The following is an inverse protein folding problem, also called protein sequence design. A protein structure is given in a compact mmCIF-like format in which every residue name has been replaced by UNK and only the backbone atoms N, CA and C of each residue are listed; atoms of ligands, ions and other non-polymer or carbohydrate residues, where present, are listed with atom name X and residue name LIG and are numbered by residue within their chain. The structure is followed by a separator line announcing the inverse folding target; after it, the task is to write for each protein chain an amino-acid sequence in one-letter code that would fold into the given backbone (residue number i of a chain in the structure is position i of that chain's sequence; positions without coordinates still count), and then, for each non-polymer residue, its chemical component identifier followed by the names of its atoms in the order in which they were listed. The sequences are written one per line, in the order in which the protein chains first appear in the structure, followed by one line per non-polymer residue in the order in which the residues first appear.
data_IF_040903910541
#
_entry.id   IF_040903910541
#
_cell.length_a   1.000
_cell.length_b   1.000
_cell.length_c   1.000
_cell.angle_alpha   90.00
_cell.angle_beta   90.00
_cell.angle_gamma   90.00
#
_symmetry.space_group_name_H-M   'P 1'
#
loop_
_entity.id
_entity.type
_entity.pdbx_description
1 polymer ?
#
# COMPACT_ATOMS: atom_id res chain seq x y z
N UNK A 1 -7.50 -33.70 12.05
CA UNK A 1 -9.10 -33.39 12.13
C UNK A 1 -8.77 -32.53 13.11
N UNK A 2 -9.07 -31.35 12.04
CA UNK A 2 -8.85 -29.69 12.69
C UNK A 2 -10.06 -29.53 13.84
N UNK A 3 -9.73 -29.38 14.59
CA UNK A 3 -10.80 -28.47 15.67
C UNK A 3 -10.52 -26.96 15.74
N UNK A 4 -11.67 -26.47 14.83
CA UNK A 4 -11.42 -24.77 14.52
C UNK A 4 -11.71 -23.88 15.83
N UNK A 5 -11.27 -23.53 16.83
CA UNK A 5 -11.05 -22.93 18.07
C UNK A 5 -11.86 -21.75 16.97
N UNK A 6 -13.08 -21.77 17.61
CA UNK A 6 -14.28 -20.77 17.69
C UNK A 6 -14.49 -20.22 18.80
N UNK A 7 -14.00 -20.07 19.97
CA UNK A 7 -14.69 -19.92 21.11
C UNK A 7 -14.63 -18.62 21.80
N UNK A 8 -14.81 -17.61 21.09
CA UNK A 8 -14.44 -15.97 21.83
C UNK A 8 -15.51 -15.89 22.59
N UNK A 9 -16.31 -16.04 22.55
CA UNK A 9 -17.40 -15.36 23.29
C UNK A 9 -18.55 -16.34 24.04
N UNK A 10 -18.33 -17.66 24.67
CA UNK A 10 -19.02 -17.94 25.87
C UNK A 10 -18.83 -17.52 27.12
N UNK A 11 -19.49 -16.78 27.44
CA UNK A 11 -19.14 -16.74 29.10
C UNK A 11 -19.94 -17.73 29.81
N UNK A 12 -19.20 -18.93 30.01
CA UNK A 12 -19.71 -19.75 31.19
C UNK A 12 -20.52 -19.36 32.12
N UNK A 13 -21.38 -19.87 31.89
CA UNK A 13 -22.72 -19.42 33.52
C UNK A 13 -22.47 -20.72 33.92
N UNK A 14 -21.60 -21.40 34.81
CA UNK A 14 -21.74 -22.63 34.98
C UNK A 14 -20.93 -22.95 36.75
N UNK A 15 -22.31 -22.61 37.53
CA UNK A 15 -21.64 -22.90 38.86
C UNK A 15 -21.28 -24.38 38.91
N UNK A 16 -20.30 -24.65 39.98
CA UNK A 16 -20.14 -25.83 40.01
C UNK A 16 -17.85 -25.98 39.53
N UNK A 17 -17.40 -25.52 39.94
CA UNK A 17 -16.02 -25.98 40.57
C UNK A 17 -15.35 -27.52 39.63
N UNK A 18 -14.95 -26.85 38.39
CA UNK A 18 -13.66 -27.91 37.74
C UNK A 18 -13.45 -26.84 37.25
N UNK A 19 -11.86 -25.79 37.82
CA UNK A 19 -10.79 -25.26 37.00
C UNK A 19 -10.36 -26.13 35.67
N UNK A 20 -11.31 -25.70 34.56
CA UNK A 20 -10.60 -25.88 33.29
C UNK A 20 -9.51 -24.52 33.30
N UNK A 21 -8.08 -24.64 33.54
CA UNK A 21 -7.03 -23.32 32.69
C UNK A 21 -7.48 -23.79 31.31
N UNK A 22 -8.04 -23.23 30.62
CA UNK A 22 -8.15 -23.19 29.17
C UNK A 22 -6.94 -21.98 29.31
N UNK A 23 -5.71 -23.13 28.97
CA UNK A 23 -4.61 -21.68 28.22
C UNK A 23 -5.13 -21.20 26.66
N UNK A 24 -5.42 -20.08 27.25
CA UNK A 24 -5.71 -18.96 25.82
C UNK A 24 -4.64 -18.75 25.10
N UNK A 25 -4.53 -19.64 24.29
CA UNK A 25 -3.12 -19.24 23.51
C UNK A 25 -3.45 -18.17 22.94
N UNK A 26 -2.80 -16.85 23.05
CA UNK A 26 -3.07 -15.67 22.71
C UNK A 26 -2.60 -15.05 21.34
N UNK A 27 -3.60 -15.30 19.87
CA UNK A 27 -3.71 -15.26 18.96
C UNK A 27 -2.39 -13.66 19.12
N UNK A 28 -1.44 -14.44 18.11
CA UNK A 28 0.01 -12.99 17.39
C UNK A 28 -1.25 -12.15 17.21
N UNK A 29 -0.81 -10.88 17.49
CA UNK A 29 -1.96 -9.79 17.13
C UNK A 29 -1.55 -9.30 16.28
N UNK A 30 -1.81 -8.11 15.50
CA UNK A 30 -1.19 -7.51 14.18
C UNK A 30 -2.21 -6.11 14.16
N UNK A 31 -1.36 -4.53 13.73
CA UNK A 31 -1.93 -3.26 14.03
C UNK A 31 -2.42 -3.35 12.32
N UNK A 32 -4.07 -2.73 12.60
CA UNK A 32 -4.89 -2.67 11.50
C UNK A 32 -4.47 -1.44 10.51
N UNK A 33 -4.15 -1.96 9.40
CA UNK A 33 -4.03 -1.16 8.69
C UNK A 33 -4.92 -1.13 7.10
N UNK A 34 -6.36 -1.96 6.61
CA UNK A 34 -6.75 -2.16 6.16
C UNK A 34 -7.94 -2.59 6.30
N UNK A 35 -9.17 -2.31 5.94
CA UNK A 35 -10.41 -2.49 6.30
C UNK A 35 -11.13 -2.78 4.84
N UNK A 36 -11.40 -3.94 4.19
CA UNK A 36 -12.38 -4.20 3.24
C UNK A 36 -13.55 -4.31 3.46
N UNK A 37 -14.78 -3.70 2.91
CA UNK A 37 -15.93 -4.11 2.97
C UNK A 37 -16.48 -4.44 1.46
N UNK A 38 -17.67 -6.00 2.30
CA UNK A 38 -18.05 -6.77 1.11
C UNK A 38 -19.34 -6.18 0.60
N UNK A 39 -20.00 -5.66 -0.49
CA UNK A 39 -21.30 -5.64 -0.22
C UNK A 39 -21.98 -7.10 -1.04
N UNK A 40 -23.32 -7.07 0.01
CA UNK A 40 -24.00 -8.43 -0.26
C UNK A 40 -24.08 -8.84 -1.70
N UNK A 41 -24.15 -10.09 -2.22
CA UNK A 41 -24.18 -10.53 -3.65
C UNK A 41 -25.84 -10.91 -3.66
N UNK A 42 -26.41 -10.33 -3.31
CA UNK A 42 -28.22 -10.16 -3.05
C UNK A 42 -28.55 -9.25 -3.74
N UNK A 43 -29.58 -10.05 -4.72
CA UNK A 43 -30.44 -8.48 -5.40
C UNK A 43 -30.79 -7.73 -4.92
N UNK A 44 -30.87 -6.85 -5.01
CA UNK A 44 -30.76 -5.10 -4.34
C UNK A 44 -30.13 -4.76 -2.59
N UNK A 45 -28.97 -5.58 -2.75
CA UNK A 45 -28.13 -4.93 -1.56
C UNK A 45 -27.03 -3.58 -2.05
N UNK A 46 -26.80 -3.40 -3.43
CA UNK A 46 -26.74 -2.12 -3.36
C UNK A 46 -27.40 -1.14 -2.84
N UNK A 47 -26.19 0.34 -2.86
CA UNK A 47 -26.89 1.54 -2.70
C UNK A 47 -27.15 2.44 -3.76
N UNK A 48 -27.52 1.51 -4.81
CA UNK A 48 -28.28 2.14 -6.19
C UNK A 48 -29.82 2.87 -5.97
N UNK A 49 -30.15 3.07 -4.57
CA UNK A 49 -31.71 3.78 -4.65
C UNK A 49 -32.52 3.35 -5.15
N UNK A 50 -32.84 2.23 -5.62
CA UNK A 50 -33.58 1.04 -6.43
C UNK A 50 -34.03 2.41 -7.88
N UNK A 51 -35.44 1.64 -7.61
CA UNK A 51 -35.80 1.95 -9.53
C UNK A 51 -35.97 3.76 -9.31
N UNK A 52 -35.46 4.42 -8.23
CA UNK A 52 -35.39 5.64 -8.72
C UNK A 52 -33.80 6.50 -8.58
N UNK A 53 -32.44 5.21 -9.25
CA UNK A 53 -31.13 5.21 -9.04
C UNK A 53 -30.66 6.17 -9.35
N UNK A 54 -31.31 6.36 -10.78
CA UNK A 54 -30.75 7.58 -11.98
C UNK A 54 -30.66 8.55 -11.26
N UNK A 55 -31.49 9.15 -10.04
CA UNK A 55 -31.44 10.44 -9.36
C UNK A 55 -30.25 10.60 -8.43
N UNK A 56 -29.43 9.52 -8.27
CA UNK A 56 -28.48 9.67 -7.41
C UNK A 56 -29.18 10.27 -6.08
N UNK A 57 -29.80 10.01 -5.48
CA UNK A 57 -30.68 9.85 -4.21
C UNK A 57 -30.19 8.91 -3.06
N UNK A 58 -29.47 7.46 -3.81
CA UNK A 58 -29.62 6.49 -2.43
C UNK A 58 -28.20 6.99 -2.21
N UNK A 59 -27.80 5.81 -1.22
CA UNK A 59 -26.32 5.67 -0.47
C UNK A 59 -26.13 6.56 0.80
N UNK A 60 -24.82 6.72 1.75
CA UNK A 60 -24.82 7.11 2.85
C UNK A 60 -22.93 7.34 3.15
N UNK A 61 -23.43 7.94 4.78
CA UNK A 61 -21.24 7.71 5.33
C UNK A 61 -21.68 6.30 5.79
N UNK A 62 -20.24 5.84 5.80
CA UNK A 62 -19.69 5.29 6.91
C UNK A 62 -18.86 5.11 8.45
N UNK A 63 -19.08 5.15 9.46
CA UNK A 63 -17.77 5.38 10.60
C UNK A 63 -18.19 4.15 11.02
N UNK A 64 -17.03 3.54 11.92
CA UNK A 64 -16.55 2.77 12.60
C UNK A 64 -16.13 2.86 13.82
N UNK A 65 -15.86 1.78 14.47
CA UNK A 65 -15.71 1.98 15.60
C UNK A 65 -15.47 0.45 15.94
N UNK A 66 -13.77 0.38 16.39
CA UNK A 66 -13.32 -0.93 16.66
C UNK A 66 -12.92 -1.35 18.34
N UNK A 67 -13.26 -2.94 19.16
CA UNK A 67 -13.31 -2.25 20.20
C UNK A 67 -12.58 -4.07 20.62
N UNK A 68 -11.45 -4.16 21.25
CA UNK A 68 -11.10 -4.77 21.91
C UNK A 68 -11.97 -5.60 23.43
N UNK A 69 -12.77 -6.45 23.37
CA UNK A 69 -13.59 -6.49 24.34
C UNK A 69 -13.05 -6.97 26.03
N UNK A 70 -11.50 -7.43 26.37
CA UNK A 70 -11.12 -7.48 27.25
C UNK A 70 -10.41 -6.70 27.59
N UNK A 71 -9.88 -5.46 26.77
CA UNK A 71 -9.27 -4.82 27.31
C UNK A 71 -10.32 -2.82 27.93
N UNK A 72 -11.05 -3.61 27.20
CA UNK A 72 -12.10 -1.87 26.39
C UNK A 72 -11.35 -0.71 25.80
N UNK A 73 -9.98 -1.25 25.63
CA UNK A 73 -9.81 -0.72 24.66
C UNK A 73 -10.62 -0.43 22.94
N UNK A 74 -10.25 1.04 22.54
CA UNK A 74 -11.18 1.19 21.16
C UNK A 74 -10.34 2.00 20.43
N UNK A 75 -11.17 2.32 19.17
CA UNK A 75 -10.70 3.40 18.47
C UNK A 75 -11.82 3.58 17.25
N UNK A 76 -12.09 4.79 17.33
CA UNK A 76 -13.21 5.09 16.37
C UNK A 76 -12.70 6.07 15.22
N UNK A 77 -13.81 5.87 13.65
CA UNK A 77 -13.48 6.87 12.53
C UNK A 77 -14.09 8.16 12.94
N UNK A 78 -13.76 9.39 13.53
CA UNK A 78 -13.81 10.30 13.66
C UNK A 78 -15.08 11.51 12.43
N UNK A 79 -14.60 11.14 11.25
CA UNK A 79 -15.11 11.40 9.96
C UNK A 79 -15.82 10.08 9.25
N UNK A 80 -16.46 10.34 8.63
CA UNK A 80 -16.92 9.28 7.41
C UNK A 80 -16.06 8.74 6.89
N UNK A 81 -16.18 7.71 6.57
CA UNK A 81 -15.21 6.88 5.52
C UNK A 81 -15.30 7.16 4.33
N UNK A 82 -14.49 7.72 3.54
CA UNK A 82 -14.18 8.67 2.55
C UNK A 82 -13.80 7.61 1.26
N UNK A 83 -15.02 7.51 0.23
CA UNK A 83 -14.84 6.72 -1.03
C UNK A 83 -14.82 7.68 -1.72
N UNK A 84 -14.34 7.14 -3.07
CA UNK A 84 -14.72 8.00 -4.28
C UNK A 84 -16.21 7.97 -5.03
N UNK A 85 -16.96 7.21 -4.15
CA UNK A 85 -18.76 7.03 -4.77
C UNK A 85 -18.87 6.32 -3.73
N UNK A 86 -20.03 6.99 -3.06
CA UNK A 86 -21.23 6.46 -1.75
C UNK A 86 -22.63 5.34 -2.67
N UNK A 87 -22.53 4.90 -3.79
CA UNK A 87 -23.39 4.32 -4.22
C UNK A 87 -22.96 2.65 -4.78
N UNK A 88 -22.18 2.25 -3.45
CA UNK A 88 -21.74 0.98 -3.85
C UNK A 88 -22.68 -0.25 -4.16
N UNK A 89 -22.18 -0.62 -5.49
CA UNK A 89 -22.94 -1.73 -6.26
C UNK A 89 -22.88 -2.97 -5.59
N UNK A 90 -23.68 -4.21 -6.14
CA UNK A 90 -24.08 -5.58 -5.81
C UNK A 90 -22.90 -6.06 -5.42
N UNK A 91 -22.09 -6.76 -4.38
CA UNK A 91 -21.16 -7.56 -4.46
C UNK A 91 -20.11 -6.47 -4.77
N UNK A 92 -20.03 -5.25 -4.76
CA UNK A 92 -18.65 -4.59 -4.62
C UNK A 92 -17.90 -4.75 -3.42
N UNK A 93 -16.73 -4.55 -3.52
CA UNK A 93 -15.59 -4.47 -2.40
C UNK A 93 -14.69 -3.44 -2.64
N UNK A 94 -15.30 -2.71 -1.18
CA UNK A 94 -14.31 -1.33 -0.93
C UNK A 94 -13.29 -1.63 -0.09
N UNK A 95 -12.21 -0.77 -0.09
CA UNK A 95 -11.32 -0.69 0.26
C UNK A 95 -10.68 0.44 1.19
N UNK A 96 -10.83 0.52 2.74
CA UNK A 96 -9.65 2.07 3.23
C UNK A 96 -8.37 1.43 4.04
N UNK A 97 -7.57 2.36 3.56
CA UNK A 97 -6.11 1.91 4.07
C UNK A 97 -5.53 2.92 4.92
N UNK A 98 -4.72 3.12 5.38
CA UNK A 98 -3.82 3.96 6.35
C UNK A 98 -4.49 5.05 6.91
N UNK A 99 -4.15 6.20 6.66
CA UNK A 99 -4.74 7.01 6.80
C UNK A 99 -6.70 7.33 6.76
N UNK A 100 -6.69 6.26 6.10
CA UNK A 100 -8.31 6.60 5.45
C UNK A 100 -9.46 5.57 6.89
N UNK A 101 -8.76 5.20 7.78
CA UNK A 101 -8.84 4.49 9.29
C UNK A 101 -8.82 5.34 10.32
N UNK A 102 -8.42 6.61 10.10
CA UNK A 102 -8.11 7.76 11.28
C UNK A 102 -7.32 6.84 12.33
N UNK A 103 -8.27 7.49 13.24
CA UNK A 103 -7.40 7.26 14.90
C UNK A 103 -7.59 5.24 14.90
N UNK A 104 -8.01 4.83 13.72
CA UNK A 104 -8.00 3.15 14.13
C UNK A 104 -7.23 2.66 13.14
N UNK A 105 -6.02 3.60 12.31
CA UNK A 105 -4.35 3.26 11.76
C UNK A 105 -4.03 2.73 12.65
N UNK A 106 -3.31 1.76 13.06
CA UNK A 106 -2.31 0.60 13.63
C UNK A 106 -3.30 0.22 14.97
N UNK A 107 -4.52 0.46 15.09
CA UNK A 107 -5.49 -0.33 16.48
C UNK A 107 -4.61 -1.95 16.71
N UNK A 108 -4.23 -2.34 17.95
CA UNK A 108 -4.23 -3.37 17.98
C UNK A 108 -4.79 -4.67 18.00
N UNK A 109 -4.84 -5.43 16.89
CA UNK A 109 -5.97 -6.15 16.88
C UNK A 109 -5.56 -7.90 17.29
N UNK A 110 -5.93 -7.88 18.83
CA UNK A 110 -5.44 -9.04 19.50
C UNK A 110 -7.01 -9.61 20.38
N UNK A 111 -7.04 -11.03 20.18
CA UNK A 111 -8.15 -11.30 20.82
C UNK A 111 -9.49 -11.05 20.67
N UNK A 112 -10.48 -10.75 21.52
CA UNK A 112 -11.92 -10.80 21.14
C UNK A 112 -12.04 -8.82 20.59
N UNK A 113 -12.37 -9.30 19.26
CA UNK A 113 -12.48 -8.13 18.79
C UNK A 113 -14.22 -7.58 17.97
N UNK A 114 -14.33 -6.26 18.78
CA UNK A 114 -16.07 -6.21 17.68
C UNK A 114 -15.89 -4.89 16.83
N UNK A 115 -17.01 -5.70 16.22
CA UNK A 115 -17.13 -3.78 14.97
C UNK A 115 -18.42 -3.33 15.53
N UNK A 116 -18.03 -1.97 15.67
CA UNK A 116 -19.63 -1.21 15.63
C UNK A 116 -19.68 -0.62 14.22
N UNK A 117 -20.44 -0.56 13.51
CA UNK A 117 -20.65 0.31 12.02
C UNK A 117 -22.01 1.08 12.45
N UNK A 118 -21.70 2.34 11.93
CA UNK A 118 -22.69 3.27 11.86
C UNK A 118 -22.82 3.85 11.16
N UNK A 119 -23.80 4.22 10.27
CA UNK A 119 -24.55 4.05 8.96
C UNK A 119 -25.46 5.67 9.40
N UNK A 120 -25.43 6.72 7.82
CA UNK A 120 -26.03 7.88 8.18
C UNK A 120 -25.97 8.46 6.53
N UNK A 121 -27.52 7.82 6.13
CA UNK A 121 -28.17 8.36 4.66
C UNK A 121 -28.94 7.59 4.46
N UNK A 122 -29.94 7.35 3.09
CA UNK A 122 -30.71 7.00 2.86
C UNK A 122 -31.03 5.84 2.43
N UNK A 123 -29.53 5.15 1.82
CA UNK A 123 -29.27 3.70 1.47
C UNK A 123 -27.95 3.27 1.93
N UNK A 124 -27.94 2.48 2.44
CA UNK A 124 -26.30 1.96 2.67
C UNK A 124 -25.86 0.86 2.40
N UNK A 125 -27.04 0.26 1.53
CA UNK A 125 -26.97 -1.01 0.98
C UNK A 125 -26.84 -2.22 2.35
N UNK A 126 -26.81 -3.65 1.68
CA UNK A 126 -26.65 -4.39 2.20
C UNK A 126 -25.24 -4.69 2.64
N UNK A 127 -24.46 -5.03 3.75
CA UNK A 127 -23.26 -5.79 3.79
C UNK A 127 -22.99 -6.70 4.55
N UNK A 128 -21.77 -7.88 3.90
CA UNK A 128 -21.86 -9.03 4.22
C UNK A 128 -21.09 -9.18 4.86
N UNK A 129 -19.64 -8.66 5.15
CA UNK A 129 -18.51 -8.32 5.62
C UNK A 129 -18.04 -7.21 6.23
N UNK A 130 -17.34 -6.99 6.99
CA UNK A 130 -15.93 -6.56 6.97
C UNK A 130 -15.25 -7.21 7.51
N UNK A 131 -13.40 -7.56 6.86
CA UNK A 131 -12.80 -7.78 7.08
C UNK A 131 -11.22 -6.95 7.17
N UNK A 132 -10.79 -6.97 8.37
CA UNK A 132 -9.58 -6.26 8.65
C UNK A 132 -8.12 -7.17 8.30
N UNK A 133 -7.52 -6.35 8.10
CA UNK A 133 -5.80 -7.07 7.57
C UNK A 133 -4.75 -6.13 7.89
N UNK A 134 -3.62 -6.31 8.73
CA UNK A 134 -2.33 -5.65 8.68
C UNK A 134 -1.49 -5.25 7.35
N UNK A 135 -0.41 -4.71 7.89
CA UNK A 135 0.46 -4.50 6.32
C UNK A 135 1.14 -5.66 5.65
N UNK A 136 0.45 -6.71 5.72
CA UNK A 136 0.77 -8.19 5.21
C UNK A 136 -0.34 -8.33 4.29
N UNK A 137 -1.62 -7.55 4.37
CA UNK A 137 -2.56 -7.87 3.02
C UNK A 137 -1.74 -8.17 1.66
N UNK A 138 -1.24 -7.71 1.08
CA UNK A 138 -0.69 -8.14 -0.14
C UNK A 138 0.18 -9.88 0.03
N UNK A 139 -0.30 -10.41 0.78
CA UNK A 139 0.51 -11.83 1.00
C UNK A 139 -1.03 -13.11 0.79
N UNK A 140 -0.58 -13.97 -0.17
CA UNK A 140 -1.90 -14.51 -0.31
C UNK A 140 -2.77 -15.13 0.29
N UNK A 141 -4.35 -15.50 0.14
CA UNK A 141 -5.21 -15.74 1.58
C UNK A 141 -5.29 -16.62 2.55
N UNK A 142 -4.12 -17.52 2.49
CA UNK A 142 -3.75 -19.03 3.39
C UNK A 142 -2.43 -17.92 4.12
N UNK A 143 -2.01 -16.68 3.53
CA UNK A 143 -0.36 -15.92 4.60
C UNK A 143 -0.65 -14.61 5.24
N UNK A 144 -2.59 -14.35 5.25
CA UNK A 144 -2.65 -13.33 6.41
C UNK A 144 -3.74 -13.72 7.29
N UNK A 145 -2.97 -12.86 8.68
CA UNK A 145 -3.82 -12.27 9.59
C UNK A 145 -4.89 -11.60 9.02
N UNK A 146 -6.36 -12.01 9.53
CA UNK A 146 -7.20 -11.29 9.46
C UNK A 146 -8.96 -10.98 10.46
N UNK A 147 -9.12 -10.62 10.65
CA UNK A 147 -10.02 -10.68 11.45
C UNK A 147 -11.73 -10.08 10.42
N UNK A 148 -12.48 -11.22 10.29
CA UNK A 148 -14.02 -11.09 9.77
C UNK A 148 -14.70 -10.95 10.65
N UNK A 149 -15.47 -9.67 10.38
CA UNK A 149 -16.80 -9.41 11.02
C UNK A 149 -18.03 -9.67 10.15
N UNK A 150 -18.97 -10.30 10.37
CA UNK A 150 -20.47 -10.78 9.52
C UNK A 150 -21.40 -10.04 9.85
N UNK A 151 -21.91 -8.71 9.08
CA UNK A 151 -22.92 -7.87 9.30
C UNK A 151 -23.93 -8.15 8.73
N UNK A 152 -24.47 -8.62 7.64
CA UNK A 152 -25.51 -9.02 7.27
C UNK A 152 -26.81 -8.20 7.14
N UNK A 153 -26.66 -7.46 7.16
CA UNK A 153 -27.78 -6.13 7.93
C UNK A 153 -28.01 -5.16 6.68
N UNK A 154 -29.06 -4.62 6.03
CA UNK A 154 -28.87 -3.11 5.43
C UNK A 154 -28.95 -2.02 6.67
N UNK A 155 -28.00 -1.34 6.55
CA UNK A 155 -28.23 -0.16 7.06
C UNK A 155 -28.93 0.92 6.42
N UNK A 156 -30.06 1.02 6.67
CA UNK A 156 -30.36 2.29 5.64
C UNK A 156 -30.91 3.83 7.19
N UNK A 157 -30.87 4.92 6.58
CA UNK A 157 -31.11 6.23 7.87
C UNK A 157 -29.90 6.50 8.79
N UNK A 158 -30.15 7.15 9.43
CA UNK A 158 -29.00 6.93 11.11
C UNK A 158 -29.08 5.45 11.89
N UNK A 159 -28.60 4.42 11.26
CA UNK A 159 -28.62 3.41 11.74
C UNK A 159 -27.02 2.67 12.70
N UNK A 160 -27.61 1.50 13.45
CA UNK A 160 -25.65 1.31 14.12
C UNK A 160 -26.03 -0.41 14.43
N UNK A 161 -25.06 -0.84 14.09
CA UNK A 161 -24.60 -2.50 14.40
C UNK A 161 -23.60 -2.48 15.09
N UNK A 162 -23.67 -3.72 16.25
CA UNK A 162 -22.54 -3.91 16.80
C UNK A 162 -22.05 -5.40 16.56
N UNK A 163 -21.07 -6.13 15.91
CA UNK A 163 -21.11 -7.02 15.29
C UNK A 163 -19.48 -7.96 16.64
N UNK A 164 -19.50 -9.35 16.26
CA UNK A 164 -18.20 -9.45 16.76
C UNK A 164 -17.34 -10.37 15.98
N UNK A 165 -16.22 -10.36 15.96
CA UNK A 165 -15.13 -10.26 14.84
C UNK A 165 -14.93 -11.84 14.75
N UNK A 166 -14.12 -12.61 14.06
CA UNK A 166 -13.83 -13.83 14.15
C UNK A 166 -11.97 -13.15 13.75
N UNK A 167 -11.35 -14.30 14.45
CA UNK A 167 -9.76 -14.09 13.76
C UNK A 167 -9.89 -15.44 12.98
N UNK A 168 -9.18 -14.98 11.94
CA UNK A 168 -8.71 -16.65 11.13
C UNK A 168 -7.10 -16.19 11.15
N UNK A 169 -6.52 -17.30 11.86
CA UNK A 169 -5.12 -17.19 12.31
C UNK A 169 -4.75 -18.31 10.75
N UNK A 170 -3.92 -17.98 10.46
CA UNK A 170 -3.02 -18.79 9.30
C UNK A 170 -1.66 -18.99 10.01
N UNK A 171 -1.23 -20.84 9.45
CA UNK A 171 0.23 -20.45 10.33
C UNK A 171 1.41 -20.61 9.77
N UNK A 172 0.96 -19.03 8.97
CA UNK A 172 2.05 -18.28 7.80
C UNK A 172 3.13 -18.02 9.04
N UNK A 173 4.73 -18.42 8.41
CA UNK A 173 5.90 -17.68 9.18
C UNK A 173 5.99 -16.35 8.06
N UNK A 174 5.60 -15.26 8.77
CA UNK A 174 6.42 -14.01 7.70
C UNK A 174 7.54 -13.93 7.41
N UNK A 175 8.73 -14.51 8.34
CA UNK A 175 9.78 -14.35 7.75
C UNK A 175 10.31 -15.12 6.61
N UNK A 176 9.57 -15.92 5.23
CA UNK A 176 10.36 -16.50 4.69
C UNK A 176 9.52 -16.61 3.39
N UNK A 177 8.60 -15.27 3.48
CA UNK A 177 7.92 -14.82 2.19
C UNK A 177 8.72 -13.90 1.02
N UNK A 178 8.49 -14.23 0.01
CA UNK A 178 9.11 -13.00 -1.21
C UNK A 178 7.97 -12.16 -1.57
N UNK A 179 7.71 -11.29 -1.67
CA UNK A 179 6.47 -10.39 -1.91
C UNK A 179 4.89 -11.04 -1.98
N UNK A 180 4.72 -11.84 -0.56
CA UNK A 180 3.38 -12.13 -0.55
C UNK A 180 3.62 -13.49 -0.13
N UNK A 181 4.29 -14.29 -0.74
CA UNK A 181 4.62 -15.45 -0.69
C UNK A 181 5.41 -16.62 -1.07
N UNK A 182 5.83 -17.79 -0.33
CA UNK A 182 7.45 -18.33 0.02
C UNK A 182 7.57 -18.74 -1.28
N UNK A 183 7.00 -18.96 -2.24
CA UNK A 183 6.48 -19.92 -3.35
C UNK A 183 7.79 -18.69 -4.67
N UNK A 184 7.41 -17.59 -4.08
CA UNK A 184 7.86 -16.09 -5.12
C UNK A 184 9.42 -16.55 -4.86
N UNK A 185 10.04 -17.04 -3.92
CA UNK A 185 11.32 -16.51 -3.41
C UNK A 185 12.70 -17.09 -4.79
N UNK A 186 11.99 -18.41 -5.10
CA UNK A 186 12.71 -19.29 -6.24
C UNK A 186 12.49 -18.24 -7.69
N UNK A 187 11.52 -17.57 -7.91
CA UNK A 187 11.17 -16.55 -9.05
C UNK A 187 12.54 -16.08 -9.48
N UNK A 188 13.31 -16.05 -10.56
CA UNK A 188 13.75 -14.93 -11.13
C UNK A 188 13.52 -13.48 -11.19
N UNK A 189 13.90 -12.64 -10.49
CA UNK A 189 13.64 -11.05 -10.65
C UNK A 189 12.48 -11.00 -12.22
N UNK A 190 13.29 -10.71 -13.33
CA UNK A 190 13.12 -10.92 -14.41
C UNK A 190 12.06 -11.81 -14.83
N UNK A 191 11.13 -12.70 -14.39
CA UNK A 191 10.35 -13.42 -14.68
C UNK A 191 9.21 -13.50 -13.74
N UNK A 192 9.12 -12.62 -12.28
CA UNK A 192 8.21 -12.25 -11.55
C UNK A 192 7.36 -10.34 -12.13
N UNK A 193 6.18 -10.99 -11.97
CA UNK A 193 5.09 -9.94 -12.25
C UNK A 193 4.82 -9.05 -11.24
N UNK A 194 5.09 -7.68 -11.53
CA UNK A 194 4.73 -6.93 -10.49
C UNK A 194 3.40 -6.31 -10.56
N UNK A 195 2.92 -6.08 -9.40
CA UNK A 195 1.69 -5.02 -9.18
C UNK A 195 2.62 -3.69 -8.76
N UNK A 196 2.31 -2.58 -9.78
CA UNK A 196 2.45 -1.37 -9.76
C UNK A 196 1.39 -0.09 -10.09
N UNK A 197 2.41 1.01 -9.70
CA UNK A 197 1.20 1.78 -9.99
C UNK A 197 2.12 2.93 -10.87
N UNK A 198 1.09 4.09 -11.53
CA UNK A 198 1.72 5.02 -13.01
C UNK A 198 1.48 6.21 -11.93
N UNK A 199 2.53 7.00 -12.16
CA UNK A 199 2.68 8.46 -11.43
C UNK A 199 2.44 7.99 -9.66
N UNK A 200 2.91 7.12 -9.07
CA UNK A 200 3.31 6.47 -7.86
C UNK A 200 3.25 7.59 -7.12
N UNK A 201 3.99 9.12 -7.07
CA UNK A 201 4.44 9.78 -6.31
C UNK A 201 3.47 10.93 -5.85
N UNK A 202 1.99 10.84 -6.79
CA UNK A 202 0.94 11.47 -7.08
C UNK A 202 -0.02 11.67 -5.24
N UNK A 203 0.23 10.58 -4.69
CA UNK A 203 -0.57 10.36 -3.24
C UNK A 203 0.17 10.85 -2.49
N UNK A 204 1.35 11.26 -2.44
CA UNK A 204 1.70 12.05 -1.20
C UNK A 204 1.46 12.94 -0.84
N UNK A 205 0.40 14.35 -1.80
CA UNK A 205 0.32 15.63 -1.36
C UNK A 205 -1.09 15.30 -1.20
N UNK A 206 -1.42 15.19 0.60
CA UNK A 206 -2.75 15.29 0.76
C UNK A 206 -3.42 16.48 0.85
N UNK A 207 -2.37 17.78 1.02
CA UNK A 207 -2.63 19.18 2.08
C UNK A 207 -3.63 19.98 0.73
N UNK A 208 -4.11 19.72 -0.21
CA UNK A 208 -4.46 20.19 -1.64
C UNK A 208 -5.58 19.29 -2.26
N UNK A 209 -6.81 19.62 -2.02
CA UNK A 209 -7.86 18.79 -2.41
C UNK A 209 -8.13 20.41 -3.28
N UNK A 210 -7.84 20.89 -4.31
CA UNK A 210 -7.62 22.07 -5.15
C UNK A 210 -8.61 21.51 -6.43
N UNK A 211 -9.65 21.85 -7.03
CA UNK A 211 -10.19 20.94 -8.53
C UNK A 211 -9.19 20.95 -9.46
N UNK A 212 -8.08 21.65 -9.48
CA UNK A 212 -7.23 21.32 -9.84
C UNK A 212 -6.04 20.24 -10.27
N UNK A 213 -5.99 19.97 -8.85
CA UNK A 213 -5.41 18.32 -8.37
C UNK A 213 -6.07 17.04 -9.15
N UNK A 214 -7.15 16.92 -8.97
CA UNK A 214 -7.87 16.34 -9.85
C UNK A 214 -7.53 16.08 -11.05
N UNK A 215 -6.53 16.66 -11.74
CA UNK A 215 -6.38 16.42 -13.21
C UNK A 215 -4.93 15.96 -13.24
N UNK A 216 -4.28 16.18 -12.31
CA UNK A 216 -3.01 15.32 -12.39
C UNK A 216 -2.63 14.68 -11.42
N UNK A 217 -3.19 14.19 -10.67
CA UNK A 217 -3.47 13.05 -9.43
C UNK A 217 -3.73 11.61 -9.91
N UNK A 218 -3.02 10.76 -9.62
CA UNK A 218 -3.64 9.54 -10.29
C UNK A 218 -3.55 7.95 -9.03
N UNK A 219 -3.40 9.06 -8.12
CA UNK A 219 -2.69 7.87 -6.86
C UNK A 219 -3.49 8.66 -5.51
N UNK A 220 -4.54 8.31 -4.24
CA UNK A 220 -4.65 8.85 -3.57
C UNK A 220 -4.48 7.96 -2.43
N UNK A 221 -3.39 6.97 -2.86
CA UNK A 221 -2.75 6.50 -1.07
C UNK A 221 -1.17 6.83 -1.91
N UNK A 222 -0.56 7.06 -0.39
CA UNK A 222 0.45 7.34 0.05
C UNK A 222 1.35 6.56 -0.62
N UNK A 223 3.05 6.21 -0.44
CA UNK A 223 3.63 5.04 -0.79
C UNK A 223 3.88 4.10 0.02
N UNK A 224 3.84 4.02 1.51
CA UNK A 224 3.17 3.45 2.94
C UNK A 224 1.95 2.58 2.37
N UNK A 225 1.00 3.52 1.84
CA UNK A 225 -0.23 3.18 2.18
C UNK A 225 -0.45 2.29 0.54
N UNK A 226 0.23 2.27 -0.61
CA UNK A 226 0.20 1.66 -1.44
C UNK A 226 1.30 0.01 -1.27
N UNK A 227 2.14 0.46 -0.60
CA UNK A 227 3.14 -0.60 0.02
C UNK A 227 2.15 -1.49 1.21
N UNK A 228 1.38 -1.25 1.72
CA UNK A 228 0.39 -2.07 2.35
C UNK A 228 -0.50 -2.91 1.80
N UNK A 229 -0.98 -1.98 0.68
CA UNK A 229 -1.89 -2.80 -0.54
C UNK A 229 -1.35 -3.64 -1.44
N UNK A 230 -0.12 -3.73 -1.05
CA UNK A 230 0.92 -5.11 -2.19
C UNK A 230 1.40 -4.50 -3.25
N UNK A 231 1.16 -2.70 -3.87
CA UNK A 231 2.57 -2.41 -4.41
C UNK A 231 3.56 -2.51 -4.28
N UNK A 232 4.24 -3.09 -5.22
CA UNK A 232 5.86 -3.18 -5.27
C UNK A 232 6.77 -2.83 -6.65
N UNK A 233 5.84 -2.06 -7.68
CA UNK A 233 6.43 -1.43 -8.69
C UNK A 233 6.18 0.19 -8.33
N UNK A 234 6.77 0.86 -8.39
CA UNK A 234 6.50 2.39 -8.49
C UNK A 234 7.20 3.14 -10.21
N UNK A 235 6.22 3.79 -10.53
CA UNK A 235 6.50 4.86 -11.46
C UNK A 235 6.58 6.04 -11.09
N UNK A 236 7.56 6.84 -11.14
CA UNK A 236 7.96 7.79 -10.87
C UNK A 236 8.25 8.99 -11.80
N UNK A 237 7.35 9.84 -11.97
CA UNK A 237 7.99 11.07 -12.43
C UNK A 237 8.41 12.48 -11.63
N UNK A 238 9.80 12.72 -11.60
CA UNK A 238 10.40 13.94 -10.90
C UNK A 238 10.91 14.79 -11.63
N UNK A 239 10.82 15.95 -10.51
CA UNK A 239 11.85 16.81 -11.33
C UNK A 239 12.53 17.67 -10.01
N UNK A 240 13.45 18.16 -10.30
CA UNK A 240 14.93 19.30 -9.67
C UNK A 240 14.04 20.74 -9.83
N UNK A 241 13.54 21.47 -8.88
CA UNK A 241 12.99 22.90 -9.04
C UNK A 241 13.23 23.67 -7.64
N UNK A 242 13.47 25.25 -8.45
CA UNK A 242 13.51 25.75 -6.91
C UNK A 242 12.20 27.05 -7.01
N UNK A 243 11.61 27.02 -6.56
CA UNK A 243 9.94 27.09 -6.10
C UNK A 243 9.78 27.56 -7.42
N UNK A 244 9.42 26.60 -8.30
CA UNK A 244 8.47 26.83 -9.26
C UNK A 244 7.07 25.91 -9.26
N UNK A 245 6.04 27.40 -9.00
CA UNK A 245 4.36 26.41 -8.75
C UNK A 245 4.49 25.75 -7.60
N UNK A 246 5.13 26.02 -6.46
CA UNK A 246 5.00 25.22 -5.21
C UNK A 246 6.10 24.19 -5.36
N UNK A 247 6.76 23.98 -6.73
CA UNK A 247 7.70 22.65 -6.52
C UNK A 247 9.15 23.32 -6.18
N UNK A 248 9.93 22.81 -5.14
CA UNK A 248 11.07 23.08 -4.33
C UNK A 248 11.66 21.84 -3.86
N UNK A 249 12.77 22.02 -4.35
CA UNK A 249 13.89 20.69 -4.58
C UNK A 249 13.43 19.41 -5.53
N UNK A 250 13.76 18.21 -4.83
CA UNK A 250 13.63 16.67 -5.96
C UNK A 250 12.42 16.54 -5.43
N UNK A 251 11.36 16.70 -6.29
CA UNK A 251 10.10 16.20 -6.11
C UNK A 251 9.22 15.07 -6.88
N UNK A 252 8.55 14.00 -6.57
CA UNK A 252 7.44 13.43 -7.32
C UNK A 252 6.44 14.21 -7.82
N UNK A 253 6.09 14.42 -8.98
CA UNK A 253 4.99 15.25 -10.18
C UNK A 253 4.52 14.48 -11.02
N UNK A 254 3.79 15.37 -11.70
CA UNK A 254 2.74 14.99 -13.27
C UNK A 254 2.36 15.63 -14.03
N UNK A 255 2.41 15.59 -15.06
CA UNK A 255 2.05 17.33 -16.22
C UNK A 255 3.40 17.14 -17.25
N UNK A 256 3.41 17.73 -18.08
CA UNK A 256 4.07 18.57 -18.89
C UNK A 256 4.12 20.00 -18.90
N UNK A 257 5.50 20.33 -19.25
CA UNK A 257 5.75 21.77 -19.71
C UNK A 257 5.70 22.68 -18.09
N UNK A 258 6.69 22.27 -17.62
CA UNK A 258 6.56 22.91 -15.86
C UNK A 258 6.59 24.34 -15.86
N UNK A 259 7.30 24.75 -16.89
CA UNK A 259 7.73 26.41 -17.38
C UNK A 259 6.23 26.73 -17.37
N UNK A 260 5.62 26.03 -17.92
CA UNK A 260 4.24 27.10 -18.09
C UNK A 260 3.08 26.35 -16.54
N UNK A 261 3.65 26.34 -16.41
CA UNK A 261 2.85 25.60 -14.96
C UNK A 261 1.79 24.56 -15.13
N UNK A 262 1.84 23.96 -15.91
CA UNK A 262 1.44 22.72 -16.92
C UNK A 262 1.71 21.50 -15.74
N UNK A 263 2.81 21.33 -15.09
CA UNK A 263 3.20 20.21 -14.64
C UNK A 263 3.09 20.83 -12.62
N UNK A 264 2.39 19.78 -12.07
CA UNK A 264 2.22 19.75 -10.15
C UNK A 264 3.44 18.97 -9.71
N UNK A 265 3.41 19.13 -8.36
CA UNK A 265 4.42 18.40 -7.38
C UNK A 265 3.78 17.69 -6.39
N UNK A 266 3.75 16.59 -6.15
CA UNK A 266 3.18 15.97 -5.26
C UNK A 266 3.87 15.82 -3.30
N UNK A 267 5.06 15.96 -3.83
CA UNK A 267 5.99 15.86 -2.37
C UNK A 267 7.35 15.60 -2.37
N UNK A 268 8.31 15.80 -1.45
CA UNK A 268 9.71 15.15 -1.36
C UNK A 268 10.00 13.89 -2.26
N UNK A 269 10.90 13.46 -2.92
CA UNK A 269 11.27 12.25 -2.55
C UNK A 269 12.17 11.87 -1.58
N UNK A 270 12.38 12.40 -0.63
CA UNK A 270 13.18 11.77 0.42
C UNK A 270 12.25 11.40 1.12
N UNK A 271 11.02 11.91 1.38
CA UNK A 271 9.87 11.60 2.38
C UNK A 271 9.59 10.48 1.50
N UNK A 272 9.71 10.01 0.49
CA UNK A 272 8.90 8.82 -0.27
C UNK A 272 9.93 7.87 -0.16
N UNK A 273 11.22 7.91 -0.02
CA UNK A 273 12.28 6.90 0.29
C UNK A 273 12.35 6.20 1.08
N UNK A 274 12.36 7.25 2.39
CA UNK A 274 12.69 7.55 3.90
C UNK A 274 10.94 6.54 4.58
N UNK A 275 9.70 6.64 3.75
CA UNK A 275 8.65 5.82 4.48
C UNK A 275 8.80 4.25 3.49
N UNK A 276 9.24 5.06 2.46
CA UNK A 276 9.30 3.09 1.62
C UNK A 276 10.46 2.18 2.53
N UNK A 277 11.82 2.70 3.14
CA UNK A 277 12.60 2.27 3.76
C UNK A 277 12.36 1.70 5.43
N UNK A 278 11.67 2.89 5.88
CA UNK A 278 11.19 2.44 7.08
C UNK A 278 9.94 1.18 6.84
N UNK A 279 8.60 1.28 6.05
CA UNK A 279 7.88 0.29 5.83
C UNK A 279 8.86 -1.27 5.29
N UNK A 280 9.75 -1.25 4.74
CA UNK A 280 10.47 -2.31 4.43
C UNK A 280 11.17 -2.89 5.66
N UNK A 281 11.43 -2.17 6.50
CA UNK A 281 12.36 -2.73 7.82
C UNK A 281 11.34 -3.51 8.87
N UNK A 282 10.13 -2.65 8.98
CA UNK A 282 9.26 -3.18 9.64
C UNK A 282 8.50 -4.42 9.26
N UNK A 283 8.78 -4.57 7.68
CA UNK A 283 8.55 -5.91 7.26
C UNK A 283 9.37 -6.83 7.21
N UNK A 284 10.34 -6.74 7.89
CA UNK A 284 11.90 -7.67 7.91
C UNK A 284 12.65 -7.76 6.97
N UNK A 285 12.29 -6.62 6.15
CA UNK A 285 13.03 -7.34 4.62
C UNK A 285 12.91 -7.84 3.93
N UNK A 286 11.44 -8.55 3.97
CA UNK A 286 10.58 -9.68 3.22
C UNK A 286 10.34 -9.38 1.35
N UNK A 287 10.55 -8.09 1.48
CA UNK A 287 10.14 -7.54 -0.10
C UNK A 287 10.97 -6.92 -0.92
N UNK A 288 10.69 -7.33 -2.26
CA UNK A 288 11.42 -6.74 -3.27
C UNK A 288 10.88 -5.66 -3.84
N UNK A 289 11.56 -4.15 -4.07
CA UNK A 289 10.73 -2.80 -4.37
C UNK A 289 11.41 -2.98 -6.10
N UNK A 290 10.85 -2.32 -6.82
CA UNK A 290 10.84 -1.18 -7.94
C UNK A 290 10.69 0.16 -7.75
N UNK A 291 12.06 0.92 -8.30
CA UNK A 291 11.55 2.40 -8.56
C UNK A 291 11.88 2.35 -9.80
N UNK A 292 11.02 3.14 -10.89
CA UNK A 292 11.00 3.44 -11.96
C UNK A 292 10.87 4.72 -11.98
N UNK A 293 11.89 5.16 -12.73
CA UNK A 293 11.87 6.81 -13.21
C UNK A 293 11.26 7.14 -14.21
N UNK A 294 10.00 7.40 -14.51
CA UNK A 294 9.18 7.24 -15.91
C UNK A 294 9.59 8.71 -16.49
N UNK A 295 9.75 9.50 -16.29
CA UNK A 295 9.56 11.10 -16.58
C UNK A 295 10.80 11.64 -15.76
N UNK A 296 11.55 12.17 -16.45
CA UNK A 296 12.70 13.15 -15.70
C UNK A 296 12.72 14.31 -16.10
N UNK A 297 12.11 15.65 -15.58
CA UNK A 297 11.90 16.82 -16.16
C UNK A 297 13.14 17.43 -15.60
N UNK A 298 13.76 18.49 -16.16
CA UNK A 298 15.00 19.18 -15.60
C UNK A 298 16.01 18.45 -15.64
N UNK A 299 16.33 17.45 -16.60
CA UNK A 299 17.05 16.61 -16.39
C UNK A 299 18.55 17.22 -16.11
N UNK A 300 19.32 17.88 -16.24
CA UNK A 300 20.62 18.82 -15.51
C UNK A 300 20.52 18.83 -14.52
N UNK A 301 19.48 19.49 -13.90
CA UNK A 301 19.36 19.34 -11.99
C UNK A 301 18.91 18.02 -11.17
N UNK A 302 17.96 17.75 -12.41
CA UNK A 302 16.94 16.56 -11.60
C UNK A 302 18.15 15.27 -10.93
N UNK A 303 18.74 14.85 -12.55
CA UNK A 303 19.72 13.95 -12.58
C UNK A 303 20.57 13.48 -11.41
N UNK A 304 21.58 14.95 -10.85
CA UNK A 304 22.35 14.84 -9.93
C UNK A 304 22.21 15.22 -8.57
N UNK A 305 20.76 15.57 -8.54
CA UNK A 305 19.60 15.96 -7.21
C UNK A 305 19.27 14.09 -6.81
N UNK A 306 18.64 13.11 -7.92
CA UNK A 306 18.56 11.93 -7.67
C UNK A 306 19.58 11.13 -7.33
N UNK A 307 21.00 11.34 -8.10
CA UNK A 307 22.10 10.76 -7.50
C UNK A 307 22.16 10.81 -6.40
N UNK A 308 22.80 12.28 -5.97
CA UNK A 308 22.63 12.36 -4.91
C UNK A 308 22.03 11.82 -3.44
N UNK A 309 20.23 11.49 -3.66
CA UNK A 309 19.81 10.63 -2.85
C UNK A 309 19.75 9.07 -2.76
N UNK A 310 20.20 8.89 -4.03
CA UNK A 310 20.34 7.61 -4.00
C UNK A 310 21.60 7.16 -3.22
N UNK A 311 22.69 7.96 -3.43
CA UNK A 311 24.01 7.43 -2.64
C UNK A 311 24.23 7.60 -1.10
N UNK A 312 22.70 8.04 -0.44
CA UNK A 312 22.49 8.02 0.78
C UNK A 312 22.95 6.52 1.41
N UNK A 313 24.02 6.45 2.44
CA UNK A 313 23.60 5.19 2.58
C UNK A 313 22.55 3.79 2.69
N UNK A 314 20.83 4.76 3.43
CA UNK A 314 19.97 4.29 3.96
C UNK A 314 19.34 3.58 2.78
N UNK A 315 19.66 4.30 1.62
CA UNK A 315 19.25 3.29 0.47
C UNK A 315 20.26 2.68 -0.44
N UNK A 316 21.12 3.17 -0.53
CA UNK A 316 22.62 2.61 -1.17
C UNK A 316 22.84 1.32 -0.90
N UNK A 317 22.57 0.81 0.15
CA UNK A 317 23.24 -0.34 0.94
C UNK A 317 21.94 -1.67 0.46
N UNK A 318 21.13 -1.00 0.04
CA UNK A 318 20.25 -2.36 -0.48
C UNK A 318 19.76 -2.04 -2.10
N UNK A 319 20.51 -0.92 -2.96
CA UNK A 319 20.40 -1.09 -4.46
C UNK A 319 21.09 -2.73 -4.60
N UNK A 320 20.18 -3.24 -5.86
CA UNK A 320 20.97 -4.86 -6.35
C UNK A 320 21.56 -4.33 -7.50
N UNK A 321 22.45 -5.04 -7.01
CA UNK A 321 23.93 -4.55 -8.27
C UNK A 321 24.41 -5.91 -8.73
N UNK A 322 23.09 -7.04 -9.11
CA UNK A 322 23.55 -8.25 -9.06
C UNK A 322 23.38 -8.70 -10.56
N UNK A 323 22.25 -8.16 -11.40
CA UNK A 323 22.72 -7.98 -12.84
C UNK A 323 23.66 -7.42 -13.35
N UNK A 324 24.59 -6.46 -12.77
CA UNK A 324 26.07 -5.87 -13.60
C UNK A 324 27.14 -6.64 -13.44
N UNK A 325 26.87 -6.82 -12.10
CA UNK A 325 28.43 -8.09 -11.60
C UNK A 325 28.61 -9.59 -12.03
N UNK A 326 26.69 -9.78 -12.42
CA UNK A 326 27.12 -11.35 -12.91
C UNK A 326 26.21 -11.70 -14.08
N UNK A 327 25.65 -10.56 -15.19
CA UNK A 327 24.78 -10.38 -16.09
C UNK A 327 23.69 -11.18 -15.97
N UNK A 328 22.93 -12.00 -14.99
CA UNK A 328 21.95 -12.71 -14.33
C UNK A 328 21.59 -12.07 -13.17
N UNK A 329 20.03 -12.02 -13.54
CA UNK A 329 19.06 -11.32 -12.88
C UNK A 329 18.94 -12.29 -11.49
N UNK A 330 18.89 -12.18 -10.03
CA UNK A 330 18.83 -12.71 -9.01
C UNK A 330 17.25 -13.35 -8.69
N UNK A 331 16.97 -14.41 -8.27
CA UNK A 331 15.45 -14.74 -7.72
C UNK A 331 15.22 -13.61 -6.27
N UNK A 332 13.98 -13.60 -6.23
CA UNK A 332 13.59 -12.59 -5.37
C UNK A 332 14.32 -12.88 -3.77
N UNK A 333 14.37 -13.98 -3.61
CA UNK A 333 14.83 -14.67 -2.25
C UNK A 333 16.22 -14.35 -2.07
N UNK A 334 16.87 -14.18 -3.36
CA UNK A 334 18.66 -14.40 -3.00
C UNK A 334 18.69 -12.45 -2.73
N UNK A 335 17.68 -11.79 -3.10
CA UNK A 335 17.86 -10.19 -3.11
C UNK A 335 17.72 -9.67 -2.12
N UNK A 336 16.57 -10.50 -1.21
CA UNK A 336 15.96 -10.28 0.40
C UNK A 336 17.26 -10.76 1.00
N UNK A 337 17.58 -12.13 0.92
CA UNK A 337 18.75 -12.42 1.26
C UNK A 337 19.98 -12.25 1.74
N UNK A 338 20.11 -11.02 0.52
CA UNK A 338 21.36 -9.90 0.66
C UNK A 338 21.13 -8.47 1.18
N UNK A 339 19.70 -7.99 1.26
CA UNK A 339 19.42 -7.24 1.34
C UNK A 339 19.79 -6.10 0.46
N UNK A 340 20.08 -6.79 -0.69
CA UNK A 340 19.84 -6.03 -1.67
C UNK A 340 18.53 -6.23 -2.63
N UNK A 341 17.49 -5.56 -1.91
CA UNK A 341 15.56 -5.52 -2.43
C UNK A 341 15.47 -4.57 -3.22
N UNK A 342 16.14 -3.90 -3.76
CA UNK A 342 15.67 -2.41 -4.33
C UNK A 342 15.92 -2.55 -5.93
N UNK A 343 15.82 -2.20 -6.45
CA UNK A 343 15.76 -2.08 -8.20
C UNK A 343 15.37 -1.22 -8.65
N UNK A 344 16.09 -0.45 -8.97
CA UNK A 344 15.98 0.92 -9.73
C UNK A 344 16.37 1.19 -11.36
N UNK A 345 15.17 1.83 -11.71
CA UNK A 345 15.34 1.58 -13.54
C UNK A 345 15.00 3.57 -14.12
N UNK A 346 15.68 4.23 -14.90
CA UNK A 346 14.82 5.33 -15.17
C UNK A 346 15.13 5.35 -16.72
N UNK A 347 13.76 5.53 -17.19
CA UNK A 347 13.33 6.06 -19.36
C UNK A 347 14.61 7.10 -19.12
N UNK A 348 15.09 6.91 -20.37
CA UNK A 348 16.11 8.00 -21.19
C UNK A 348 15.57 8.26 -22.57
N UNK A 349 15.12 9.19 -22.98
CA UNK A 349 14.83 9.56 -24.45
C UNK A 349 16.02 9.71 -25.10
N UNK A 350 17.23 9.84 -24.69
CA UNK A 350 18.10 9.21 -26.03
C UNK A 350 18.10 7.36 -26.03
N UNK A 351 18.18 7.19 -27.53
CA UNK A 351 18.70 5.86 -27.62
C UNK A 351 19.84 5.35 -27.23
N UNK A 352 19.74 4.98 -26.32
CA UNK A 352 21.47 4.67 -25.50
C UNK A 352 21.97 3.55 -26.55
N UNK A 353 22.73 3.57 -27.58
CA UNK A 353 23.28 2.71 -28.64
C UNK A 353 23.98 1.43 -27.06
N UNK A 354 23.16 0.11 -26.97
CA UNK A 354 23.83 -1.19 -26.22
C UNK A 354 25.11 -1.48 -25.71
N UNK A 355 25.63 -0.54 -25.90
CA UNK A 355 27.44 -0.49 -25.50
C UNK A 355 27.61 0.50 -24.38
N UNK A 356 26.53 1.47 -24.19
CA UNK A 356 26.45 2.83 -23.66
C UNK A 356 25.90 3.06 -22.46
N UNK A 357 24.80 1.54 -22.04
CA UNK A 357 24.61 1.25 -21.12
C UNK A 357 25.30 1.28 -19.38
N UNK A 358 27.14 1.61 -19.66
CA UNK A 358 27.84 1.57 -18.88
C UNK A 358 28.36 3.11 -18.82
N UNK A 359 27.74 3.80 -19.83
CA UNK A 359 28.05 5.59 -18.95
C UNK A 359 27.53 5.58 -17.47
N UNK A 360 28.09 5.25 -16.77
CA UNK A 360 27.85 6.48 -15.84
C UNK A 360 27.41 7.95 -16.32
N UNK A 361 26.30 8.63 -15.75
CA UNK A 361 26.20 10.37 -16.30
C UNK A 361 26.88 10.98 -16.57
N UNK A 362 28.26 11.16 -17.60
CA UNK A 362 29.36 12.40 -17.15
C UNK A 362 28.66 13.35 -17.85
N UNK A 363 28.93 14.12 -16.34
CA UNK A 363 28.28 15.37 -16.62
C UNK A 363 29.56 16.24 -16.55
N UNK A 364 30.45 15.82 -18.02
CA UNK A 364 31.07 16.86 -18.58
C UNK A 364 32.30 16.04 -19.14
N UNK A 365 32.67 16.48 -20.35
CA UNK A 365 33.36 16.01 -21.77
C UNK A 365 35.00 15.55 -21.23
N UNK A 366 34.91 14.29 -21.77
CA UNK A 366 36.33 13.84 -22.39
C UNK A 366 37.42 13.43 -20.52
N UNK A 367 36.80 12.25 -20.20
CA UNK A 367 38.16 11.51 -19.65
C UNK A 367 37.51 9.72 -19.34
N UNK A 368 38.32 9.04 -19.89
CA UNK A 368 38.39 7.06 -19.71
C UNK A 368 38.75 7.36 -18.02
N UNK A 369 37.24 7.13 -17.45
CA UNK A 369 37.63 6.48 -15.62
C UNK A 369 36.93 5.04 -15.74
N UNK A 370 37.80 4.43 -14.86
CA UNK A 370 37.73 3.37 -14.00
C UNK A 370 36.87 3.54 -13.32
N UNK A 371 35.72 2.36 -13.46
CA UNK A 371 34.72 1.99 -12.22
C UNK A 371 34.76 1.99 -10.95
N UNK A 372 33.91 2.94 -10.26
CA UNK A 372 34.68 2.81 -8.53
C UNK A 372 33.54 1.82 -7.92
N UNK A 373 33.93 1.59 -6.76
CA UNK A 373 32.84 0.18 -5.87
C UNK A 373 31.37 1.13 -5.64
N UNK A 374 31.46 2.61 -5.72
CA UNK A 374 30.48 3.44 -5.22
C UNK A 374 28.99 3.96 -6.46
N UNK A 375 29.46 3.11 -7.39
CA UNK A 375 28.25 3.55 -8.55
C UNK A 375 27.05 3.06 -8.31
N UNK A 376 26.06 4.36 -8.72
CA UNK A 376 24.75 3.46 -9.01
C UNK A 376 24.39 3.63 -10.06
N UNK A 377 23.49 2.22 -10.21
CA UNK A 377 23.09 1.73 -11.46
C UNK A 377 21.80 1.92 -11.71
N UNK A 378 21.22 2.29 -13.29
CA UNK A 378 19.92 2.54 -13.39
C UNK A 378 19.80 1.86 -14.39
N UNK A 379 18.92 0.93 -14.59
CA UNK A 379 18.12 0.43 -16.30
C UNK A 379 17.15 0.82 -16.47
N UNK A 380 17.72 0.78 -17.72
CA UNK A 380 16.89 1.72 -18.45
C UNK A 380 15.75 0.47 -19.39
N UNK A 381 14.40 0.47 -19.69
CA UNK A 381 13.66 -0.74 -19.78
C UNK A 381 13.24 0.45 -21.54
N UNK A 382 13.94 0.38 -22.49
CA UNK A 382 13.37 0.64 -23.99
C UNK A 382 12.28 -0.43 -24.39
N UNK A 383 11.10 0.06 -25.11
CA UNK A 383 10.76 -0.71 -25.91
C UNK A 383 10.44 -0.08 -26.92
N UNK A 384 10.87 -0.83 -28.20
CA UNK A 384 10.95 -0.51 -29.84
C UNK A 384 9.49 -0.85 -30.08
N UNK A 385 8.71 0.24 -30.46
CA UNK A 385 7.34 0.21 -30.68
C UNK A 385 7.65 0.13 -33.00
#
# INVERSE_FOLDING_TARGET
MFMNNTYCCFYIILSLCVAIIVLIETANGFKLRIAQFQVSNKKSAGMDGGFLGFLNLGGGEFRIKICNEMTNICCETLDPLETQNNDWEQSEINFFIGRQLQDCENFEMTGCISLTMIHEGNDGGELENVTFYGSDFGYGENNRQEYICPIRVKLDGYNSIKVACTSKNNTYDPNRACNGDERFCHIPFSRFTFFGTHNAGTGEDISSISKINCAFKNQDLNVREQLDFGVRFFDLDIIQSKNLYNCDGLESGHGKYPELGLYRCFGKLEIFVEEMINWLNEMNNRDVVVLYFGAIDFEESTYPALEKLLKVPLINERLNKDYKTNKKWPTLGKAIGEKNNIFIFMRTNNPIDDKEFHREVPFHKKHKQTLSKDDIIITSTYKDG
#
